data_IF_950022847019
#
_entry.id   IF_950022847019
#
_cell.length_a   1.000
_cell.length_b   1.000
_cell.length_c   1.000
_cell.angle_alpha   90.00
_cell.angle_beta   90.00
_cell.angle_gamma   90.00
#
_symmetry.space_group_name_H-M   'P 1'
#
loop_
_entity.id
_entity.type
_entity.pdbx_description
1 polymer ?
#
# COMPACT_ATOMS: atom_id res chain seq x y z
N UNK A 1 0.44 0.20 2.22
CA UNK A 1 1.12 -0.42 2.90
C UNK A 1 0.37 -1.04 4.01
N UNK A 2 1.38 -2.07 4.77
CA UNK A 2 0.98 -3.01 5.83
C UNK A 2 0.31 -2.16 7.28
N UNK A 3 -0.70 -2.47 7.68
CA UNK A 3 -1.30 -1.72 8.80
C UNK A 3 -0.43 -1.93 10.23
N UNK A 4 1.25 -3.36 9.80
CA UNK A 4 1.81 -3.76 10.88
C UNK A 4 3.30 -3.31 10.98
N UNK A 5 3.32 -1.76 9.90
CA UNK A 5 4.35 -1.10 9.52
C UNK A 5 4.84 -0.17 11.34
N UNK A 6 5.61 -0.01 11.58
CA UNK A 6 5.97 1.04 12.73
C UNK A 6 5.58 2.20 12.45
N UNK A 7 4.91 2.61 13.57
CA UNK A 7 4.08 4.48 14.02
C UNK A 7 5.07 5.18 12.87
N UNK A 8 6.80 5.00 13.03
CA UNK A 8 7.33 5.92 12.08
C UNK A 8 7.34 5.94 10.25
N UNK A 9 7.31 4.65 9.74
CA UNK A 9 7.08 4.57 8.90
C UNK A 9 5.62 4.61 8.47
N UNK A 10 4.28 4.31 9.11
CA UNK A 10 3.31 5.14 8.80
C UNK A 10 2.87 6.84 9.07
N UNK A 11 4.04 6.99 9.74
CA UNK A 11 3.55 8.59 9.66
C UNK A 11 4.15 8.86 7.99
N UNK A 12 5.63 8.78 7.95
CA UNK A 12 6.50 9.00 6.55
C UNK A 12 5.60 8.94 5.54
N UNK A 13 5.34 7.60 5.75
CA UNK A 13 4.09 7.50 4.19
C UNK A 13 3.03 8.23 4.28
N UNK A 14 2.33 8.75 5.07
CA UNK A 14 1.01 8.69 5.04
C UNK A 14 1.42 10.61 4.62
N UNK A 15 2.25 11.02 5.24
CA UNK A 15 2.50 12.36 4.95
C UNK A 15 3.04 12.71 3.30
N UNK A 16 3.88 11.71 2.97
CA UNK A 16 3.80 11.77 1.85
C UNK A 16 3.35 11.63 0.29
N UNK A 17 2.14 10.35 0.82
CA UNK A 17 0.93 10.44 -0.25
C UNK A 17 -0.30 11.43 -0.40
N UNK A 18 -0.25 11.62 1.71
CA UNK A 18 -1.14 12.84 1.40
C UNK A 18 -0.95 14.41 0.19
N UNK A 19 0.76 14.51 0.51
CA UNK A 19 1.38 15.50 -0.31
C UNK A 19 1.34 15.66 -1.71
N UNK A 20 1.17 14.20 -1.77
CA UNK A 20 1.45 14.12 -3.19
C UNK A 20 0.37 13.86 -4.09
N UNK A 21 -0.63 13.74 -2.95
CA UNK A 21 -2.41 13.33 -3.53
C UNK A 21 -2.16 11.69 -4.21
N UNK A 22 -1.89 10.56 -3.82
CA UNK A 22 -1.87 9.62 -3.73
C UNK A 22 -2.67 8.61 -3.21
N UNK A 23 -3.63 7.97 -3.45
CA UNK A 23 -4.00 6.92 -2.86
C UNK A 23 -3.14 5.41 -1.73
N UNK A 24 -3.37 5.87 -0.29
CA UNK A 24 -2.65 4.97 0.56
C UNK A 24 -3.33 3.68 1.48
N UNK A 25 -3.70 2.68 0.72
CA UNK A 25 -4.04 1.71 1.57
C UNK A 25 -3.78 1.06 2.54
N UNK A 26 -4.28 1.06 3.30
CA UNK A 26 -3.43 0.04 4.40
C UNK A 26 -4.47 -0.84 5.42
N UNK A 27 -5.12 -1.74 4.49
CA UNK A 27 -6.29 -2.56 5.37
C UNK A 27 -5.23 -3.80 5.28
N UNK A 28 -4.45 -3.97 4.14
CA UNK A 28 -3.48 -5.71 4.63
C UNK A 28 -2.65 -5.65 5.85
N UNK A 29 -1.62 -6.94 5.95
CA UNK A 29 -0.95 -7.33 6.84
C UNK A 29 0.34 -7.34 5.92
N UNK A 30 1.75 -7.56 6.60
CA UNK A 30 2.70 -7.44 6.16
C UNK A 30 2.87 -9.28 5.51
N UNK A 31 2.41 -10.10 6.19
CA UNK A 31 2.08 -11.33 5.79
C UNK A 31 1.33 -11.34 4.66
N UNK A 32 0.29 -10.69 4.31
CA UNK A 32 -0.94 -10.93 3.37
C UNK A 32 -0.43 -10.69 2.30
N UNK A 33 0.49 -9.21 2.42
CA UNK A 33 1.44 -9.10 1.20
C UNK A 33 2.78 -9.91 0.82
N UNK A 34 3.19 -10.60 1.90
CA UNK A 34 4.77 -11.62 1.63
C UNK A 34 3.81 -12.53 0.41
N UNK A 35 2.51 -13.09 1.11
CA UNK A 35 1.30 -14.09 0.51
C UNK A 35 1.40 -13.99 -0.99
N UNK A 36 1.25 -12.90 -1.45
CA UNK A 36 0.46 -12.34 -2.74
C UNK A 36 1.75 -12.15 -3.49
N UNK A 37 2.87 -11.92 -2.97
CA UNK A 37 4.25 -11.08 -3.77
C UNK A 37 5.28 -12.32 -3.86
N UNK A 38 4.86 -12.91 -3.09
CA UNK A 38 6.38 -13.90 -2.68
C UNK A 38 7.17 -13.37 -1.90
N UNK A 39 7.52 -12.40 -1.63
CA UNK A 39 8.75 -11.38 -1.45
C UNK A 39 8.19 -11.12 0.12
N UNK A 40 9.35 -10.74 0.76
CA UNK A 40 8.97 -9.94 2.50
C UNK A 40 9.43 -8.71 2.08
N UNK A 41 7.69 -8.02 2.04
CA UNK A 41 7.74 -6.52 1.90
C UNK A 41 6.33 -6.04 2.49
N UNK A 42 6.88 -4.82 3.16
CA UNK A 42 5.64 -4.20 4.47
C UNK A 42 5.09 -2.85 3.19
N UNK A 43 5.62 -2.77 2.39
CA UNK A 43 5.30 -1.51 1.53
C UNK A 43 5.28 -1.71 0.31
N UNK A 44 4.40 -1.32 -0.69
CA UNK A 44 4.30 -1.20 -1.85
C UNK A 44 3.55 -0.35 -2.79
N UNK A 45 4.61 0.48 -3.93
CA UNK A 45 3.85 1.11 -4.88
C UNK A 45 3.93 0.88 -6.03
N UNK A 46 2.96 1.09 -6.37
CA UNK A 46 2.30 0.69 -7.78
C UNK A 46 2.62 1.66 -8.86
N UNK A 47 3.61 1.50 -9.76
CA UNK A 47 4.25 2.43 -10.08
C UNK A 47 2.98 2.44 -11.75
N UNK A 48 2.44 1.49 -12.45
CA UNK A 48 1.32 1.44 -13.70
C UNK A 48 0.46 1.90 -13.15
N UNK A 49 -0.01 3.22 -14.12
CA UNK A 49 -1.28 3.48 -13.33
C UNK A 49 -2.60 2.65 -14.04
N UNK A 50 -2.33 1.79 -15.17
CA UNK A 50 -3.88 0.67 -15.34
C UNK A 50 -3.72 0.23 -14.07
N UNK A 51 -2.69 -0.89 -13.55
CA UNK A 51 -3.12 -1.89 -12.74
C UNK A 51 -3.14 -1.23 -11.56
N UNK A 52 -2.91 0.17 -11.38
CA UNK A 52 -3.15 1.09 -9.71
C UNK A 52 -5.15 1.09 -9.64
N UNK A 53 -5.60 1.80 -11.33
CA UNK A 53 -6.89 1.78 -10.93
C UNK A 53 -7.70 0.58 -10.93
N UNK A 54 -6.71 -0.37 -11.75
CA UNK A 54 -7.95 -2.31 -11.45
C UNK A 54 -7.98 -2.11 -10.12
N UNK A 55 -6.50 -2.12 -9.20
CA UNK A 55 -6.24 -2.38 -8.04
C UNK A 55 -7.75 -1.96 -7.20
N UNK A 56 -7.68 -0.49 -7.33
CA UNK A 56 -8.67 0.46 -6.92
C UNK A 56 -10.27 0.31 -7.10
N UNK A 57 -10.23 -0.62 -8.28
CA UNK A 57 -11.93 -0.68 -8.25
C UNK A 57 -11.94 -2.09 -7.85
N UNK A 58 -10.99 -2.83 -7.43
CA UNK A 58 -11.11 -4.16 -6.62
C UNK A 58 -11.58 -4.13 -5.46
N UNK A 59 -10.94 -3.13 -5.22
CA UNK A 59 -10.79 -3.00 -3.38
C UNK A 59 -12.28 -1.63 -2.88
N UNK A 60 -12.72 -0.97 -4.04
CA UNK A 60 -14.01 -0.75 -3.74
C UNK A 60 -15.28 -1.34 -4.02
N UNK A 61 -15.42 -2.41 -4.02
CA UNK A 61 -16.16 -3.98 -4.17
C UNK A 61 -16.59 -4.55 -2.93
#
# INVERSE_FOLDING_TARGET
MANDCSDRTKKDLTNKTEYYKVPLITEFTSYKIKKSIGKDRKVIGITDLKMAKRLSELMEN
#
